data_IF_372823822725
#
_entry.id   IF_372823822725
#
_cell.length_a   1.000
_cell.length_b   1.000
_cell.length_c   1.000
_cell.angle_alpha   90.00
_cell.angle_beta   90.00
_cell.angle_gamma   90.00
#
_symmetry.space_group_name_H-M   'P 1'
#
loop_
_entity.id
_entity.type
_entity.pdbx_description
1 polymer ?
#
# COMPACT_ATOMS: atom_id res chain seq x y z
N UNK A 1 23.53 21.31 12.40
CA UNK A 1 22.67 20.18 12.13
C UNK A 1 23.40 18.76 12.55
N UNK A 2 22.45 17.64 13.31
CA UNK A 2 23.51 16.96 13.98
C UNK A 2 23.69 15.98 13.55
N UNK A 3 25.21 15.14 13.57
CA UNK A 3 25.48 14.00 12.60
C UNK A 3 24.77 13.29 12.12
N UNK A 4 23.83 12.58 13.02
CA UNK A 4 22.79 12.13 12.16
C UNK A 4 21.97 12.53 11.41
N UNK A 5 21.71 13.96 11.30
CA UNK A 5 21.05 14.44 10.30
C UNK A 5 21.95 14.38 9.20
N UNK A 6 22.84 14.93 8.92
CA UNK A 6 24.21 14.94 7.75
C UNK A 6 24.52 12.96 7.03
N UNK A 7 24.09 11.93 8.12
CA UNK A 7 24.33 10.80 7.54
C UNK A 7 22.74 10.41 6.95
N UNK A 8 21.62 11.18 7.70
CA UNK A 8 20.15 10.73 6.52
C UNK A 8 20.53 11.42 5.53
N UNK A 9 20.45 12.48 4.92
CA UNK A 9 21.17 13.40 4.22
C UNK A 9 21.76 12.32 2.87
N UNK A 10 22.37 12.28 3.44
CA UNK A 10 23.45 11.55 2.45
C UNK A 10 23.11 10.05 2.19
N UNK A 11 22.74 9.24 2.40
CA UNK A 11 21.99 8.03 2.43
C UNK A 11 20.55 8.56 1.77
N UNK A 12 19.86 9.32 1.76
CA UNK A 12 18.61 9.73 0.87
C UNK A 12 19.11 9.74 -0.63
N UNK A 13 20.68 10.60 -0.73
CA UNK A 13 21.13 11.14 -1.80
C UNK A 13 21.32 9.88 -2.55
N UNK A 14 22.52 8.82 -1.65
CA UNK A 14 22.29 7.66 -2.25
C UNK A 14 21.13 6.87 -2.72
N UNK A 15 20.11 6.22 -2.18
CA UNK A 15 18.67 5.92 -2.20
C UNK A 15 18.07 6.90 -3.52
N UNK A 16 17.78 8.27 -3.66
CA UNK A 16 17.80 8.51 -5.27
C UNK A 16 18.45 8.32 -6.32
N UNK A 17 19.83 8.15 -6.52
CA UNK A 17 20.26 7.57 -7.13
C UNK A 17 20.29 6.29 -8.15
N UNK A 18 19.93 5.37 -7.30
CA UNK A 18 19.44 4.00 -7.03
C UNK A 18 18.21 4.36 -7.62
N UNK A 19 17.10 4.75 -7.29
CA UNK A 19 15.55 4.88 -7.60
C UNK A 19 15.67 5.96 -9.16
N UNK A 20 16.81 6.61 -9.56
CA UNK A 20 16.24 7.40 -10.76
C UNK A 20 16.16 6.21 -11.89
N UNK A 21 17.05 5.12 -11.89
CA UNK A 21 17.03 4.23 -12.90
C UNK A 21 15.76 3.55 -13.02
N UNK A 22 14.74 3.78 -12.54
CA UNK A 22 13.29 2.97 -12.44
C UNK A 22 12.28 3.60 -12.86
N UNK A 23 12.35 5.15 -12.59
CA UNK A 23 11.54 6.24 -12.66
C UNK A 23 10.90 6.05 -14.28
N UNK A 24 11.77 5.84 -14.92
CA UNK A 24 11.32 6.12 -16.16
C UNK A 24 9.96 4.86 -16.53
N UNK A 25 10.55 3.77 -16.40
CA UNK A 25 9.71 2.12 -16.02
C UNK A 25 8.19 2.93 -15.21
N UNK A 26 8.52 2.73 -14.20
CA UNK A 26 7.59 3.56 -13.64
C UNK A 26 6.38 4.74 -13.80
N UNK A 27 6.99 5.97 -14.44
CA UNK A 27 5.57 6.29 -15.32
C UNK A 27 5.02 5.93 -16.13
N UNK A 28 5.81 4.70 -17.31
CA UNK A 28 5.37 4.37 -18.49
C UNK A 28 4.27 3.44 -17.69
N UNK A 29 4.55 2.53 -16.79
CA UNK A 29 3.38 1.61 -15.86
C UNK A 29 2.29 2.54 -15.59
N UNK A 30 2.51 3.16 -14.87
CA UNK A 30 1.11 4.39 -14.53
C UNK A 30 0.64 4.83 -15.41
N UNK A 31 1.52 5.13 -16.77
CA UNK A 31 0.11 5.97 -17.86
C UNK A 31 -0.49 4.86 -18.17
N UNK A 32 -0.26 3.89 -18.10
CA UNK A 32 -1.15 2.73 -19.15
C UNK A 32 -2.28 1.54 -18.07
N UNK A 33 -1.52 1.51 -16.49
CA UNK A 33 -2.17 0.90 -16.09
C UNK A 33 -3.07 1.59 -14.83
N UNK A 34 -2.88 2.68 -14.64
CA UNK A 34 -3.25 3.80 -13.50
C UNK A 34 -2.53 4.93 -13.86
N UNK A 35 -3.41 5.91 -15.03
CA UNK A 35 -2.75 7.49 -15.11
C UNK A 35 -3.20 8.20 -13.52
N UNK A 36 -4.30 7.87 -13.27
CA UNK A 36 -4.78 8.70 -11.88
C UNK A 36 -4.10 8.91 -10.92
N UNK A 37 -2.90 7.65 -10.95
CA UNK A 37 -2.32 7.73 -9.83
C UNK A 37 -0.49 7.74 -10.27
N UNK A 38 -0.51 8.70 -11.19
CA UNK A 38 1.19 8.76 -11.60
C UNK A 38 1.53 9.96 -10.43
N UNK A 39 2.68 9.24 -9.92
CA UNK A 39 3.80 9.80 -9.71
C UNK A 39 4.58 11.35 -9.67
N UNK A 40 5.06 11.97 -8.61
CA UNK A 40 6.02 12.50 -9.20
C UNK A 40 7.68 12.69 -8.44
N UNK A 41 8.56 12.15 -9.07
CA UNK A 41 9.53 11.83 -7.78
C UNK A 41 10.93 13.19 -7.51
N UNK A 42 10.26 13.95 -8.37
CA UNK A 42 11.03 15.14 -8.57
C UNK A 42 10.65 16.04 -7.26
N UNK A 43 11.78 17.23 -6.55
CA UNK A 43 11.21 18.16 -5.51
C UNK A 43 10.68 19.37 -5.89
N UNK A 44 10.46 19.71 -7.56
CA UNK A 44 10.03 20.78 -8.09
C UNK A 44 8.36 20.70 -7.62
N UNK A 45 7.67 21.46 -6.76
CA UNK A 45 5.88 22.04 -6.43
C UNK A 45 5.41 20.99 -7.47
N UNK A 46 4.10 20.44 -7.24
CA UNK A 46 3.44 19.73 -7.54
C UNK A 46 2.41 20.48 -8.67
N UNK A 47 2.87 21.51 -9.48
CA UNK A 47 1.86 22.44 -10.22
C UNK A 47 1.76 21.62 -11.58
N UNK A 48 1.67 20.37 -11.95
CA UNK A 48 1.37 20.00 -13.23
C UNK A 48 0.89 18.61 -13.22
N UNK A 49 1.23 17.89 -12.19
CA UNK A 49 0.82 16.49 -12.15
C UNK A 49 -0.66 16.20 -12.43
N UNK A 50 -1.49 16.77 -12.28
CA UNK A 50 -3.08 16.99 -11.81
C UNK A 50 -3.42 16.71 -13.39
N UNK A 51 -2.63 17.93 -14.40
CA UNK A 51 -2.74 18.17 -15.89
C UNK A 51 -2.17 17.18 -16.58
N UNK A 52 -1.04 16.46 -15.98
CA UNK A 52 -0.56 15.47 -16.74
C UNK A 52 -1.47 13.90 -16.73
N UNK A 53 -1.67 13.73 -15.40
CA UNK A 53 -2.87 12.55 -15.06
C UNK A 53 -3.90 12.98 -16.13
N UNK A 54 -4.86 14.22 -16.26
CA UNK A 54 -5.81 14.04 -17.22
C UNK A 54 -5.30 14.32 -18.60
N UNK A 55 -4.54 14.37 -19.01
CA UNK A 55 -3.94 14.59 -20.39
C UNK A 55 -3.66 12.77 -21.13
N UNK A 56 -2.40 12.20 -19.80
CA UNK A 56 -2.19 10.68 -20.00
C UNK A 56 -3.74 9.63 -20.09
N UNK A 57 -4.91 10.33 -18.91
CA UNK A 57 -6.12 9.44 -19.36
C UNK A 57 -6.81 9.58 -20.44
N UNK A 58 -6.36 10.75 -20.95
CA UNK A 58 -7.22 10.99 -22.26
C UNK A 58 -6.85 10.63 -23.71
N UNK A 59 -4.87 9.84 -23.50
CA UNK A 59 -4.60 9.56 -24.51
C UNK A 59 -4.50 8.31 -24.57
N UNK A 60 -5.27 7.92 -23.45
CA UNK A 60 -5.92 6.16 -22.97
C UNK A 60 -6.99 5.28 -24.43
N UNK A 61 -6.71 4.62 -25.07
CA UNK A 61 -7.75 4.38 -25.92
C UNK A 61 -8.17 3.10 -25.39
N UNK A 62 -7.66 2.23 -25.03
CA UNK A 62 -7.86 1.15 -24.19
C UNK A 62 -7.46 1.03 -22.55
N UNK A 63 -8.87 0.52 -21.82
CA UNK A 63 -9.30 0.41 -20.28
C UNK A 63 -8.96 -1.10 -20.10
N UNK A 64 -8.27 -1.65 -20.75
CA UNK A 64 -8.12 -3.13 -20.40
C UNK A 64 -7.31 -3.52 -19.44
N UNK A 65 -6.43 -3.01 -19.69
CA UNK A 65 -5.43 -2.95 -18.48
C UNK A 65 -5.61 -2.37 -17.17
N UNK A 66 -6.32 -1.67 -17.04
CA UNK A 66 -6.54 -0.32 -16.13
C UNK A 66 -8.20 -1.03 -15.12
N UNK A 67 -9.01 -1.49 -15.83
CA UNK A 67 -9.69 -2.87 -15.64
C UNK A 67 -9.04 -3.62 -14.69
N UNK A 68 -8.47 -4.40 -15.33
CA UNK A 68 -7.78 -5.36 -14.89
C UNK A 68 -7.12 -5.28 -13.99
N UNK A 69 -6.36 -4.44 -13.80
CA UNK A 69 -5.56 -3.95 -12.29
C UNK A 69 -6.58 -4.02 -10.98
N UNK A 70 -7.87 -2.74 -11.50
CA UNK A 70 -8.48 -2.65 -10.41
C UNK A 70 -9.47 -3.86 -10.09
N UNK A 71 -9.73 -5.25 -11.08
CA UNK A 71 -10.23 -6.23 -10.40
C UNK A 71 -9.33 -7.10 -9.68
N UNK A 72 -7.87 -6.97 -10.26
CA UNK A 72 -7.08 -7.43 -9.48
C UNK A 72 -6.42 -7.19 -7.93
N UNK A 73 -6.61 -5.91 -7.90
CA UNK A 73 -6.56 -5.23 -6.66
C UNK A 73 -7.90 -5.49 -5.60
N UNK A 74 -8.82 -5.62 -5.98
CA UNK A 74 -10.06 -6.06 -5.34
C UNK A 74 -10.42 -7.39 -5.26
N UNK A 75 -9.19 -8.32 -5.59
CA UNK A 75 -9.52 -9.49 -5.84
C UNK A 75 -8.38 -9.71 -4.58
N UNK A 76 -7.13 -8.74 -4.61
CA UNK A 76 -6.56 -9.05 -3.25
C UNK A 76 -7.12 -8.64 -1.97
N UNK A 77 -7.75 -7.30 -1.61
CA UNK A 77 -8.25 -7.13 -0.67
C UNK A 77 -9.13 -8.31 0.07
N UNK A 78 -10.16 -8.66 -0.84
CA UNK A 78 -10.85 -9.48 -0.86
C UNK A 78 -10.81 -10.82 0.34
N UNK A 79 -9.06 -11.33 -0.32
CA UNK A 79 -8.36 -12.11 -0.13
C UNK A 79 -7.53 -12.45 1.30
N UNK A 80 -7.15 -11.20 1.51
CA UNK A 80 -6.24 -10.58 2.63
C UNK A 80 -6.79 -10.00 3.55
N UNK A 81 -7.37 -8.65 3.52
CA UNK A 81 -7.81 -7.85 4.18
C UNK A 81 -9.11 -8.13 4.70
N UNK A 82 -10.31 -8.43 4.02
CA UNK A 82 -12.22 -7.95 4.13
C UNK A 82 -12.64 -7.07 5.71
N UNK A 83 -13.07 -6.27 4.86
CA UNK A 83 -13.57 -5.46 6.33
C UNK A 83 -14.71 -6.31 7.18
N UNK A 84 -14.84 -7.07 6.65
CA UNK A 84 -15.90 -8.06 6.88
C UNK A 84 -16.34 -9.58 8.20
N UNK A 85 -14.88 -9.53 7.70
CA UNK A 85 -14.43 -10.33 8.61
C UNK A 85 -12.39 -10.46 8.98
N UNK A 86 -12.68 -11.03 10.27
CA UNK A 86 -11.43 -11.26 11.05
C UNK A 86 -10.60 -12.29 10.14
N UNK A 87 -9.54 -11.32 9.79
CA UNK A 87 -8.24 -11.89 9.04
C UNK A 87 -7.05 -12.18 9.49
N UNK A 88 -6.72 -12.55 11.06
CA UNK A 88 -5.91 -12.69 11.80
C UNK A 88 -6.21 -13.49 13.29
N UNK A 89 -5.51 -14.13 13.21
CA UNK A 89 -5.93 -15.03 15.07
C UNK A 89 -4.45 -14.85 15.69
N UNK A 90 -4.22 -14.26 17.27
CA UNK A 90 -3.55 -14.93 17.59
C UNK A 90 -3.69 -16.33 18.34
N UNK A 91 -2.24 -17.27 18.14
CA UNK A 91 -2.79 -18.22 18.96
C UNK A 91 -1.77 -18.91 19.88
N UNK A 92 -1.38 -19.29 21.28
CA UNK A 92 -0.05 -19.37 22.30
C UNK A 92 0.94 -20.95 20.98
N UNK A 93 1.78 -20.51 21.68
CA UNK A 93 2.51 -21.32 21.02
C UNK A 93 3.00 -22.85 21.40
N UNK A 94 2.93 -23.68 20.86
CA UNK A 94 3.11 -25.11 21.83
C UNK A 94 2.66 -25.66 22.63
N UNK A 95 0.84 -25.04 22.09
CA UNK A 95 -0.23 -25.94 22.68
C UNK A 95 -0.63 -26.84 21.96
N UNK A 96 -1.37 -28.25 22.28
CA UNK A 96 -1.85 -28.72 20.83
C UNK A 96 -3.44 -28.32 21.27
N UNK A 97 -3.91 -27.98 20.14
CA UNK A 97 -5.52 -27.50 20.35
C UNK A 97 -6.31 -28.24 21.31
N UNK A 98 -6.56 -27.46 22.65
CA UNK A 98 -7.06 -27.51 23.74
C UNK A 98 -8.73 -27.90 23.21
N UNK A 99 -9.74 -29.01 23.45
CA UNK A 99 -11.11 -29.48 23.38
C UNK A 99 -11.71 -28.17 24.12
N UNK A 100 -11.27 -27.14 24.83
CA UNK A 100 -11.93 -25.98 25.34
C UNK A 100 -10.89 -25.04 25.62
N UNK A 101 -11.11 -23.59 25.25
CA UNK A 101 -10.98 -22.69 25.16
C UNK A 101 -10.23 -21.92 26.69
N UNK A 102 -8.45 -22.02 26.75
CA UNK A 102 -7.61 -21.59 28.08
C UNK A 102 -8.40 -20.24 28.24
N UNK A 103 -8.00 -19.64 29.52
CA UNK A 103 -8.09 -18.38 29.73
C UNK A 103 -7.44 -17.44 29.14
N UNK A 104 -6.09 -17.88 28.65
CA UNK A 104 -5.02 -17.49 27.88
C UNK A 104 -5.56 -17.09 26.34
N UNK A 105 -5.95 -18.11 25.82
CA UNK A 105 -6.90 -17.89 24.42
C UNK A 105 -7.82 -16.94 24.62
N UNK A 106 -8.99 -16.68 25.41
CA UNK A 106 -9.77 -16.02 25.59
C UNK A 106 -9.65 -14.57 25.91
N UNK A 107 -7.96 -14.35 26.68
CA UNK A 107 -7.28 -13.24 26.42
C UNK A 107 -7.04 -12.69 25.27
N UNK A 108 -6.60 -13.62 24.66
CA UNK A 108 -5.38 -13.36 23.29
C UNK A 108 -6.96 -12.94 21.94
N UNK A 109 -7.91 -13.38 22.19
CA UNK A 109 -9.00 -13.34 21.06
C UNK A 109 -9.57 -11.61 21.62
N UNK A 110 -9.60 -11.69 22.69
CA UNK A 110 -10.11 -10.05 23.07
C UNK A 110 -9.02 -9.06 22.51
N UNK A 111 -7.77 -9.75 23.17
CA UNK A 111 -6.62 -8.80 22.25
C UNK A 111 -6.77 -8.31 20.20
N UNK A 112 -6.78 -9.92 19.82
CA UNK A 112 -7.16 -9.94 18.39
C UNK A 112 -8.47 -9.31 18.19
N UNK A 113 -9.01 -9.13 18.74
CA UNK A 113 -10.78 -8.30 18.52
C UNK A 113 -10.19 -6.65 18.71
N UNK A 114 -9.54 -6.53 19.02
CA UNK A 114 -9.45 -4.84 19.69
C UNK A 114 -8.14 -4.57 18.77
N UNK A 115 -7.27 -5.05 18.15
CA UNK A 115 -6.34 -5.01 17.23
C UNK A 115 -7.11 -5.28 15.98
N UNK A 116 -8.11 -5.61 15.87
CA UNK A 116 -8.89 -5.37 14.67
C UNK A 116 -9.41 -4.42 14.34
N UNK A 117 -10.38 -3.59 15.79
CA UNK A 117 -11.20 -2.69 15.36
C UNK A 117 -10.01 -1.49 15.32
N UNK A 118 -9.27 -1.47 15.99
CA UNK A 118 -8.32 -0.17 15.46
C UNK A 118 -7.55 -0.31 14.32
N UNK A 119 -7.48 -1.06 13.77
CA UNK A 119 -7.45 -1.25 11.81
C UNK A 119 -8.31 -0.62 11.20
N UNK A 120 -9.44 -1.04 11.21
CA UNK A 120 -10.50 -0.43 10.82
C UNK A 120 -10.71 1.07 11.36
N UNK A 121 -10.56 1.14 12.16
CA UNK A 121 -10.64 2.71 12.61
C UNK A 121 -10.01 3.84 12.31
N UNK A 122 -8.83 3.16 11.93
CA UNK A 122 -7.27 4.15 11.16
C UNK A 122 -7.16 4.06 9.45
N UNK A 123 -8.90 4.35 9.22
CA UNK A 123 -8.55 4.47 7.85
C UNK A 123 -8.25 3.71 6.79
N UNK A 124 -7.97 2.37 7.42
CA UNK A 124 -6.98 1.29 6.81
C UNK A 124 -8.13 0.49 5.08
N UNK A 125 -9.39 0.82 5.40
CA UNK A 125 -9.81 0.23 4.35
C UNK A 125 -9.87 0.99 2.98
N UNK A 126 -9.79 2.47 3.40
CA UNK A 126 -9.59 3.06 2.23
C UNK A 126 -8.31 3.30 1.89
N UNK A 127 -7.41 3.26 2.65
CA UNK A 127 -5.39 3.21 1.96
C UNK A 127 -5.21 2.14 1.17
N UNK A 128 -5.58 1.06 2.38
CA UNK A 128 -5.37 -0.13 1.38
C UNK A 128 -5.35 -0.45 -0.38
N UNK A 129 -6.81 0.36 -1.04
CA UNK A 129 -6.70 -0.42 -2.18
C UNK A 129 -5.56 0.74 -2.87
N UNK A 130 -5.53 2.08 -2.53
CA UNK A 130 -4.45 3.05 -3.25
C UNK A 130 -3.26 2.65 -3.09
N UNK A 131 -2.88 2.03 -2.01
CA UNK A 131 -1.35 0.78 -1.58
C UNK A 131 -1.28 -0.36 -2.50
N UNK A 132 -2.21 -1.25 -2.82
CA UNK A 132 -2.37 -2.41 -3.68
C UNK A 132 -2.07 -1.98 -5.08
N UNK A 133 -2.86 -0.75 -5.25
CA UNK A 133 -2.77 -0.34 -6.43
C UNK A 133 -1.34 0.41 -7.11
N UNK A 134 -0.53 0.97 -6.45
CA UNK A 134 0.97 1.30 -6.80
C UNK A 134 1.77 -0.02 -6.51
N UNK A 135 1.13 -0.95 -5.86
CA UNK A 135 1.98 -2.27 -5.34
C UNK A 135 2.14 -2.84 -6.67
N UNK A 136 0.40 -3.04 -7.39
CA UNK A 136 0.82 -3.72 -8.46
C UNK A 136 1.05 -3.36 -9.82
N UNK A 137 1.02 -1.71 -10.22
CA UNK A 137 1.38 -1.21 -11.08
C UNK A 137 3.34 -1.18 -11.61
N UNK A 138 3.59 -0.71 -9.88
CA UNK A 138 5.31 -0.18 -9.83
C UNK A 138 5.78 -1.10 -8.70
N UNK A 139 5.62 -2.14 -8.55
CA UNK A 139 5.81 -3.11 -7.54
C UNK A 139 6.77 -1.86 -6.16
N UNK A 140 6.07 -0.58 -5.90
CA UNK A 140 6.37 0.43 -5.22
C UNK A 140 5.12 0.72 -4.45
N UNK A 141 4.68 0.35 -2.93
CA UNK A 141 4.01 0.98 -2.37
C UNK A 141 4.21 1.73 -0.75
N UNK A 142 3.90 2.63 -0.65
CA UNK A 142 4.20 3.28 1.02
C UNK A 142 3.19 3.65 1.52
N UNK A 143 2.84 2.95 2.72
CA UNK A 143 1.28 3.57 3.34
C UNK A 143 1.83 4.37 4.70
N UNK A 144 1.14 5.02 4.82
CA UNK A 144 1.19 5.70 6.46
C UNK A 144 -0.24 5.57 6.93
N UNK A 145 -0.31 4.67 7.59
CA UNK A 145 -1.78 4.96 7.92
C UNK A 145 -1.39 5.90 9.22
N UNK A 146 -2.86 6.88 9.54
CA UNK A 146 -2.96 7.95 9.97
C UNK A 146 -3.89 8.01 11.30
#
# INVERSE_FOLDING_TARGET
MTATATKLIKRVGELKTERIKHEPTWAELYRYGAPERQQSFQDTAQSGLEDTRRQERAKLFDTTAAEAIQLFVSSIISATTPASSKWFKAVPSGVDVPEQMTQGEQWLETVTDFIYRNIHASNFDSEVSDYLTDLVVARMGCNVCR
#
